data_IF_214511533537
#
_entry.id   IF_214511533537
#
_cell.length_a   1.000
_cell.length_b   1.000
_cell.length_c   1.000
_cell.angle_alpha   90.00
_cell.angle_beta   90.00
_cell.angle_gamma   90.00
#
_symmetry.space_group_name_H-M   'P 1'
#
loop_
_entity.id
_entity.type
_entity.pdbx_description
1 polymer ?
#
# COMPACT_ATOMS: atom_id res chain seq x y z
N UNK A 1 -4.68 4.99 -10.68
CA UNK A 1 -6.70 4.71 -11.51
C UNK A 1 -5.83 4.60 -12.97
N UNK A 2 -5.77 3.14 -13.53
CA UNK A 2 -5.42 3.11 -15.06
C UNK A 2 -6.51 3.90 -15.71
N UNK A 3 -6.04 4.60 -16.46
CA UNK A 3 -6.95 5.18 -17.40
C UNK A 3 -6.85 4.14 -19.14
N UNK A 4 -7.96 3.84 -19.27
CA UNK A 4 -8.42 2.69 -20.97
C UNK A 4 -7.71 3.80 -22.03
N UNK A 5 -6.68 2.88 -22.48
CA UNK A 5 -6.26 3.38 -23.50
C UNK A 5 -4.80 3.96 -23.66
N UNK A 6 -3.99 4.05 -22.24
CA UNK A 6 -2.32 4.07 -22.23
C UNK A 6 -1.98 3.07 -22.02
N UNK A 7 -1.84 2.13 -22.53
CA UNK A 7 -1.65 0.47 -22.35
C UNK A 7 0.09 0.09 -21.75
N UNK A 8 0.89 1.10 -21.21
CA UNK A 8 1.83 1.39 -20.52
C UNK A 8 2.17 1.50 -19.29
N UNK A 9 1.39 0.70 -18.28
CA UNK A 9 1.68 1.01 -16.65
C UNK A 9 3.02 0.28 -16.47
N UNK A 10 3.99 1.22 -16.06
CA UNK A 10 5.41 0.07 -15.29
C UNK A 10 5.27 -0.91 -15.11
N UNK A 11 4.06 -1.16 -13.80
CA UNK A 11 4.17 -2.39 -12.89
C UNK A 11 4.22 -3.38 -13.82
N UNK A 12 3.58 -3.24 -15.24
CA UNK A 12 2.86 -4.31 -15.78
C UNK A 12 4.36 -4.42 -16.69
N UNK A 13 5.23 -2.99 -17.03
CA UNK A 13 6.72 -3.35 -17.88
C UNK A 13 7.18 -4.43 -16.90
N UNK A 14 7.33 -4.20 -15.46
CA UNK A 14 8.56 -4.64 -14.25
C UNK A 14 8.04 -6.37 -14.25
N UNK A 15 6.65 -6.57 -14.08
CA UNK A 15 6.24 -8.12 -14.33
C UNK A 15 6.81 -9.15 -15.64
N UNK A 16 6.39 -8.11 -16.72
CA UNK A 16 6.63 -8.82 -18.29
C UNK A 16 8.45 -9.06 -17.79
N UNK A 17 9.30 -8.36 -17.31
CA UNK A 17 10.51 -8.77 -17.65
C UNK A 17 10.89 -9.71 -16.39
N UNK A 18 10.37 -9.91 -15.47
CA UNK A 18 10.64 -10.81 -14.16
C UNK A 18 9.94 -12.66 -15.08
N UNK A 19 8.69 -12.29 -15.67
CA UNK A 19 8.24 -13.69 -16.18
C UNK A 19 9.27 -13.70 -17.68
N UNK A 20 9.73 -12.88 -17.99
CA UNK A 20 10.39 -13.70 -19.30
C UNK A 20 11.86 -14.17 -19.08
N UNK A 21 12.94 -13.50 -17.37
CA UNK A 21 13.75 -13.66 -17.05
C UNK A 21 13.55 -15.22 -16.27
N UNK A 22 12.62 -15.22 -15.39
CA UNK A 22 12.29 -16.30 -14.85
C UNK A 22 11.76 -17.68 -15.79
N UNK A 23 11.54 -17.79 -17.08
CA UNK A 23 11.19 -18.80 -18.00
C UNK A 23 12.62 -19.17 -18.61
N UNK A 24 13.91 -18.99 -17.95
CA UNK A 24 15.14 -18.74 -18.52
C UNK A 24 16.07 -19.37 -17.61
N UNK A 25 15.12 -19.24 -16.37
CA UNK A 25 16.20 -19.41 -15.17
C UNK A 25 15.50 -20.71 -14.51
N UNK A 26 16.78 -21.71 -13.77
CA UNK A 26 16.60 -22.68 -13.02
C UNK A 26 16.23 -22.05 -11.54
N UNK A 27 15.62 -22.49 -11.26
CA UNK A 27 14.70 -21.48 -9.57
C UNK A 27 14.50 -22.95 -9.09
N UNK A 28 15.70 -23.19 -7.87
CA UNK A 28 15.29 -24.20 -7.03
C UNK A 28 15.05 -24.21 -5.88
N UNK A 29 15.74 -22.40 -5.40
CA UNK A 29 15.59 -22.21 -4.20
C UNK A 29 14.91 -20.47 -3.77
N UNK A 30 14.56 -20.36 -2.86
CA UNK A 30 14.02 -18.81 -2.39
C UNK A 30 15.14 -17.74 -2.86
N UNK A 31 16.41 -17.79 -2.59
CA UNK A 31 17.22 -17.10 -3.39
C UNK A 31 18.04 -16.46 -4.73
N UNK A 32 17.16 -18.13 -5.19
CA UNK A 32 17.53 -17.98 -7.02
C UNK A 32 16.06 -17.17 -7.52
N UNK A 33 14.86 -16.91 -6.72
CA UNK A 33 13.36 -16.60 -7.05
C UNK A 33 14.05 -14.72 -7.16
N UNK A 34 14.86 -14.32 -5.84
CA UNK A 34 15.33 -12.87 -5.33
C UNK A 34 15.95 -12.39 -6.33
N UNK A 35 16.79 -13.56 -6.66
CA UNK A 35 17.98 -12.91 -7.59
C UNK A 35 16.90 -12.53 -8.81
N UNK A 36 16.34 -13.55 -9.47
CA UNK A 36 15.49 -13.35 -10.82
C UNK A 36 14.88 -11.83 -10.75
N UNK A 37 14.16 -11.80 -9.73
CA UNK A 37 13.54 -10.35 -9.70
C UNK A 37 14.17 -9.12 -9.69
N UNK A 38 15.55 -9.08 -9.03
CA UNK A 38 16.78 -8.37 -8.82
C UNK A 38 17.44 -7.82 -10.22
N UNK A 39 17.23 -9.08 -10.94
CA UNK A 39 18.62 -9.12 -12.36
C UNK A 39 17.56 -9.07 -13.20
N UNK A 40 15.97 -8.52 -12.94
CA UNK A 40 14.88 -8.42 -14.55
C UNK A 40 15.00 -6.87 -14.77
N UNK A 41 14.88 -6.24 -14.16
CA UNK A 41 15.00 -4.38 -14.49
C UNK A 41 15.31 -3.91 -12.90
N UNK A 42 15.95 -2.45 -13.61
CA UNK A 42 16.88 -1.69 -12.42
C UNK A 42 15.80 -0.94 -11.63
N UNK A 43 14.14 -1.62 -11.99
CA UNK A 43 13.24 -1.12 -11.24
C UNK A 43 12.67 -2.04 -10.18
N UNK A 44 12.96 -3.11 -10.25
CA UNK A 44 12.32 -4.26 -9.26
C UNK A 44 13.52 -4.29 -8.45
N UNK A 45 12.96 -4.90 -6.97
CA UNK A 45 13.20 -4.83 -5.87
C UNK A 45 12.43 -6.15 -5.54
N UNK A 46 13.50 -7.05 -5.05
CA UNK A 46 12.57 -8.35 -3.92
C UNK A 46 12.97 -7.71 -2.55
N UNK A 47 11.83 -7.98 -1.58
CA UNK A 47 11.50 -8.27 -0.09
C UNK A 47 10.94 -9.38 -0.13
N UNK A 48 12.22 -10.64 0.29
CA UNK A 48 11.59 -11.78 0.40
C UNK A 48 11.30 -11.66 2.04
N UNK A 49 9.70 -12.84 2.35
CA UNK A 49 9.56 -12.92 3.81
C UNK A 49 10.32 -13.17 4.52
N UNK A 50 11.20 -13.72 4.96
CA UNK A 50 12.74 -14.23 5.33
C UNK A 50 13.91 -13.84 4.54
N UNK A 51 14.76 -13.25 5.61
CA UNK A 51 16.05 -13.12 5.32
C UNK A 51 16.75 -13.62 6.01
N UNK A 52 18.15 -14.21 6.42
CA UNK A 52 18.97 -14.77 7.04
C UNK A 52 18.34 -15.44 8.61
N UNK A 53 16.67 -16.35 8.21
CA UNK A 53 16.33 -16.38 9.79
C UNK A 53 15.44 -15.55 10.32
N UNK A 54 15.30 -14.15 9.45
CA UNK A 54 14.24 -13.12 10.70
C UNK A 54 13.48 -12.85 9.26
N UNK A 55 12.37 -12.60 10.10
CA UNK A 55 11.12 -12.11 9.59
C UNK A 55 11.34 -10.75 8.95
N UNK A 56 11.08 -9.81 7.94
CA UNK A 56 11.57 -8.94 7.40
C UNK A 56 10.17 -7.99 7.40
N UNK A 57 9.14 -8.90 7.45
CA UNK A 57 7.68 -8.17 7.30
C UNK A 57 6.79 -8.67 7.64
N UNK A 58 5.23 -8.41 8.51
CA UNK A 58 4.67 -8.77 9.25
C UNK A 58 3.50 -8.75 8.37
N UNK A 59 2.34 -10.01 7.79
CA UNK A 59 1.22 -10.09 7.51
C UNK A 59 -0.09 -9.94 8.14
N UNK A 60 -0.78 -8.31 7.90
CA UNK A 60 -1.64 -8.83 9.10
C UNK A 60 -2.63 -8.37 8.44
N UNK A 61 -3.99 -8.65 8.62
CA UNK A 61 -5.17 -8.64 8.35
C UNK A 61 -5.55 -7.05 8.44
N UNK A 62 -5.34 -6.27 7.70
CA UNK A 62 -5.66 -4.60 7.61
C UNK A 62 -6.62 -4.05 7.90
N UNK A 63 -8.24 -4.96 7.77
CA UNK A 63 -9.60 -4.70 8.10
C UNK A 63 -9.69 -4.88 9.68
N UNK A 64 -8.66 -6.05 10.50
CA UNK A 64 -9.04 -6.50 11.73
C UNK A 64 -7.64 -5.28 12.58
N UNK A 65 -6.50 -5.08 12.22
CA UNK A 65 -5.67 -4.74 12.28
C UNK A 65 -6.09 -2.94 12.37
N UNK A 66 -6.40 -2.22 11.40
CA UNK A 66 -7.31 -0.72 11.38
C UNK A 66 -8.14 -0.57 12.39
N UNK A 67 -9.03 -1.56 12.67
CA UNK A 67 -10.67 -1.39 12.94
C UNK A 67 -10.79 -1.48 14.36
N UNK A 68 -9.49 -1.29 15.35
CA UNK A 68 -8.98 -1.26 16.95
C UNK A 68 -8.90 0.51 16.54
N UNK A 69 -8.43 0.94 15.77
CA UNK A 69 -8.17 2.57 16.09
C UNK A 69 -9.09 3.39 14.77
N UNK A 70 -9.69 2.67 13.95
CA UNK A 70 -10.48 3.72 12.91
C UNK A 70 -12.02 3.01 12.96
N UNK A 71 -12.63 4.08 12.76
CA UNK A 71 -14.46 3.91 12.37
C UNK A 71 -14.67 4.25 10.69
N UNK A 72 -14.99 2.86 10.19
CA UNK A 72 -15.53 2.55 8.68
C UNK A 72 -16.18 4.16 8.31
N UNK A 73 -16.29 4.78 7.05
CA UNK A 73 -16.99 5.34 6.45
C UNK A 73 -18.19 5.02 5.73
N UNK A 74 -19.16 5.28 6.40
CA UNK A 74 -20.32 5.21 5.78
C UNK A 74 -20.26 5.46 4.43
N UNK A 75 -21.11 4.71 3.53
CA UNK A 75 -21.63 5.12 1.88
C UNK A 75 -20.25 5.28 1.34
N UNK A 76 -18.72 4.98 1.67
CA UNK A 76 -17.63 5.14 1.19
C UNK A 76 -17.96 5.14 -0.78
N UNK A 77 -18.58 4.80 -1.00
CA UNK A 77 -18.92 4.27 -2.34
C UNK A 77 -19.72 5.13 -3.38
N UNK A 78 -19.80 6.24 -2.65
CA UNK A 78 -20.68 7.71 -2.81
C UNK A 78 -19.37 8.76 -3.28
N UNK A 79 -18.20 8.82 -2.74
CA UNK A 79 -17.65 9.67 -2.50
C UNK A 79 -16.46 9.26 -3.41
N UNK A 80 -15.82 10.09 -4.51
CA UNK A 80 -15.01 10.00 -5.18
C UNK A 80 -13.27 10.67 -4.56
N UNK A 81 -13.67 11.67 -4.43
CA UNK A 81 -12.32 12.26 -3.76
C UNK A 81 -12.43 12.19 -2.73
N UNK A 82 -11.13 11.77 -1.85
CA UNK A 82 -10.40 11.10 -0.51
C UNK A 82 -9.22 12.51 -0.24
N UNK A 83 -9.13 13.43 0.62
CA UNK A 83 -8.21 14.57 0.48
C UNK A 83 -7.68 14.31 2.20
N UNK A 84 -6.92 13.68 2.46
CA UNK A 84 -5.88 13.85 3.95
C UNK A 84 -5.22 14.77 3.79
N UNK A 85 -4.99 15.57 5.13
CA UNK A 85 -4.31 16.64 5.68
C UNK A 85 -3.09 16.29 6.46
N UNK A 86 -2.01 16.56 6.71
CA UNK A 86 -1.21 16.41 8.40
C UNK A 86 -1.57 17.29 8.95
N UNK A 87 -2.60 18.83 8.75
CA UNK A 87 -2.45 19.67 9.71
C UNK A 87 -3.85 19.05 10.66
N UNK A 88 -4.94 18.39 10.06
CA UNK A 88 -5.79 17.50 10.58
C UNK A 88 -5.93 16.00 10.45
N UNK A 89 -5.10 15.45 11.47
CA UNK A 89 -4.88 14.06 11.48
C UNK A 89 -6.19 13.54 12.38
N UNK A 90 -6.33 12.64 11.15
CA UNK A 90 -7.35 12.02 11.68
C UNK A 90 -8.96 12.12 11.72
N UNK A 91 -8.56 12.93 10.14
CA UNK A 91 -9.87 13.79 9.39
C UNK A 91 -9.64 12.91 8.31
N UNK A 92 -11.13 12.43 7.63
CA UNK A 92 -11.04 12.32 6.20
C UNK A 92 -11.69 13.71 5.78
N UNK A 93 -11.22 14.26 4.69
CA UNK A 93 -12.18 15.22 3.78
C UNK A 93 -12.62 14.73 2.55
N UNK A 94 -14.14 14.60 2.24
CA UNK A 94 -15.10 13.96 1.26
C UNK A 94 -15.64 15.16 0.22
N UNK A 95 -15.39 14.35 -1.33
CA UNK A 95 -16.24 15.21 -2.09
C UNK A 95 -17.09 14.07 -3.16
N UNK A 96 -18.36 14.54 -3.35
CA UNK A 96 -18.76 13.13 -3.74
C UNK A 96 -18.63 13.66 -5.86
N UNK A 97 -18.60 14.67 -6.20
CA UNK A 97 -18.46 14.97 -7.20
C UNK A 97 -17.34 16.61 -7.59
N UNK A 98 -16.87 16.55 -8.44
CA UNK A 98 -16.04 18.31 -8.34
C UNK A 98 -16.19 19.56 -7.75
N UNK A 99 -17.69 19.64 -8.00
CA UNK A 99 -18.59 21.13 -7.34
C UNK A 99 -19.31 20.27 -6.42
N UNK A 100 -19.43 19.20 -5.81
CA UNK A 100 -19.56 19.04 -4.31
C UNK A 100 -19.44 19.69 -3.32
N UNK A 101 -19.67 20.09 -2.33
CA UNK A 101 -19.09 20.13 -0.59
C UNK A 101 -18.91 19.21 -0.30
N UNK A 102 -17.04 20.04 0.26
CA UNK A 102 -16.64 18.78 0.66
C UNK A 102 -16.76 18.73 2.40
N UNK A 103 -17.24 17.22 2.40
CA UNK A 103 -17.79 17.28 3.59
C UNK A 103 -16.59 16.39 4.94
N UNK A 104 -16.09 16.94 5.93
CA UNK A 104 -15.20 16.61 7.14
C UNK A 104 -15.50 15.29 7.65
N UNK A 105 -14.98 14.17 7.79
CA UNK A 105 -15.46 13.04 8.79
C UNK A 105 -14.62 12.67 9.70
N UNK A 106 -14.41 12.41 10.84
CA UNK A 106 -13.52 11.58 11.73
C UNK A 106 -13.59 10.00 11.49
N UNK A 107 -12.63 9.88 11.55
CA UNK A 107 -12.20 8.31 10.77
C UNK A 107 -11.63 7.32 12.59
N UNK A 108 -11.23 8.47 13.26
CA UNK A 108 -10.42 8.13 14.56
C UNK A 108 -11.70 7.32 15.47
N UNK A 109 -11.66 6.33 16.09
CA UNK A 109 -12.26 5.66 17.53
C UNK A 109 -12.28 6.57 18.79
N UNK A 110 -11.04 7.15 18.99
CA UNK A 110 -10.39 7.53 20.28
C UNK A 110 -9.88 8.48 19.97
N UNK A 111 -9.77 10.03 20.61
CA UNK A 111 -8.91 11.06 20.71
C UNK A 111 -7.13 10.69 20.60
N UNK A 112 -6.74 11.06 19.12
CA UNK A 112 -5.29 10.98 19.61
C UNK A 112 -5.05 11.83 20.94
N UNK A 113 -4.87 11.94 21.91
CA UNK A 113 -4.32 12.60 23.13
C UNK A 113 -2.72 12.84 22.78
N UNK A 114 -2.23 12.68 21.91
CA UNK A 114 -0.46 12.93 21.22
C UNK A 114 -0.42 12.70 20.20
N UNK A 115 0.03 13.18 18.75
CA UNK A 115 -0.15 13.08 17.25
C UNK A 115 1.16 12.43 17.06
N UNK A 116 2.01 12.23 18.17
CA UNK A 116 3.60 11.31 18.20
C UNK A 116 3.38 10.17 19.08
N UNK A 117 2.30 9.82 19.23
CA UNK A 117 1.98 8.69 19.79
C UNK A 117 1.78 7.53 18.50
N UNK A 118 2.75 7.53 18.31
CA UNK A 118 2.93 6.64 16.59
C UNK A 118 2.42 5.11 17.66
N UNK A 119 1.37 3.96 17.53
CA UNK A 119 1.29 2.70 17.59
C UNK A 119 2.45 2.10 16.81
N UNK A 120 3.22 1.24 18.18
CA UNK A 120 4.67 1.10 17.91
C UNK A 120 4.08 -0.07 16.63
N UNK A 121 3.94 0.29 15.46
CA UNK A 121 3.78 -0.69 13.73
C UNK A 121 5.13 -0.15 13.49
N UNK A 122 6.19 -1.34 13.80
CA UNK A 122 7.19 -1.87 12.99
C UNK A 122 6.86 -0.74 11.19
N UNK A 123 7.61 -0.05 11.22
CA UNK A 123 7.88 1.19 9.93
C UNK A 123 7.51 0.22 9.04
N UNK A 124 6.33 0.65 8.05
CA UNK A 124 5.72 -0.07 7.08
C UNK A 124 6.49 1.03 5.63
N UNK A 125 7.57 0.57 5.42
CA UNK A 125 8.21 1.39 4.30
C UNK A 125 7.92 0.89 3.36
N UNK A 126 6.56 1.90 2.42
CA UNK A 126 5.97 1.86 1.21
C UNK A 126 7.02 2.19 0.45
N UNK A 127 7.27 1.14 -0.56
CA UNK A 127 8.32 1.60 -1.83
C UNK A 127 7.37 2.31 -2.95
#
# INVERSE_FOLDING_TARGET
>A
MQIPGRTRCLVDSGLGHIRKLFRRSDVDALSHLVDVVQKSASSNVAFPYQQDCTKTWEWRDWKQFLSSNFKSVRNIRKYHYFRFSCEDPGYVFLKESVDSVETQVSILKNAITDPQTRPMATCIRLA
#
